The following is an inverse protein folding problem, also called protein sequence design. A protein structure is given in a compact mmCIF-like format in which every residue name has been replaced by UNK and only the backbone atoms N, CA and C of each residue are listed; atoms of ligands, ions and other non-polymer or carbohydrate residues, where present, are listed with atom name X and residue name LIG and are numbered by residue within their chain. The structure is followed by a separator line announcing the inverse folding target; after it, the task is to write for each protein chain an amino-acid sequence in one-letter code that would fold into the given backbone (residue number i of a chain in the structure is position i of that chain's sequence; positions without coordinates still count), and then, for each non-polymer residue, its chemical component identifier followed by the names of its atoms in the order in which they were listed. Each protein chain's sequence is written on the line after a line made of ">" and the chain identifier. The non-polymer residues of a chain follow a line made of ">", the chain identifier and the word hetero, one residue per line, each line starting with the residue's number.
data_IF_613542235473
#
_entry.id   IF_613542235473
#
_cell.length_a   1.000
_cell.length_b   1.000
_cell.length_c   1.000
_cell.angle_alpha   90.00
_cell.angle_beta   90.00
_cell.angle_gamma   90.00
#
_symmetry.space_group_name_H-M   'P 1'
#
loop_
_entity.id
_entity.type
_entity.pdbx_description
1 polymer ?
#
# COMPACT_ATOMS: atom_id res chain seq x y z
N UNK A 1 -2.64 5.72 8.35
CA UNK A 1 -2.59 4.98 7.25
C UNK A 1 -1.21 3.96 7.93
N UNK A 2 -1.40 2.72 8.02
CA UNK A 2 -0.41 1.78 8.12
C UNK A 2 -0.04 0.91 7.28
N UNK A 3 -0.65 0.18 6.94
CA UNK A 3 -0.06 -1.47 6.03
C UNK A 3 -0.90 -1.07 4.66
N UNK A 4 -1.49 -0.32 3.99
CA UNK A 4 -2.26 -0.27 2.83
C UNK A 4 -2.73 -1.65 2.09
N UNK A 5 -3.62 -2.57 2.79
CA UNK A 5 -3.92 -3.97 2.66
C UNK A 5 -4.86 -3.87 1.09
N UNK A 6 -4.01 -5.14 0.50
CA UNK A 6 -4.72 -5.28 -0.73
C UNK A 6 -5.18 -6.83 -1.00
N UNK A 7 -6.11 -7.02 -1.72
CA UNK A 7 -7.01 -8.35 -1.82
C UNK A 7 -5.97 -9.00 -2.23
N UNK A 8 -6.17 -10.24 -1.68
CA UNK A 8 -5.03 -10.97 -1.14
C UNK A 8 -4.33 -11.44 0.00
N UNK A 9 -4.45 -10.38 0.18
CA UNK A 9 -3.55 -9.88 1.95
C UNK A 9 -4.49 -10.36 2.93
N UNK A 10 -4.45 -11.23 4.13
CA UNK A 10 -5.09 -11.44 5.46
C UNK A 10 -5.20 -10.35 5.66
N UNK A 11 -6.57 -10.02 6.23
CA UNK A 11 -7.44 -8.99 6.62
C UNK A 11 -7.91 -9.04 8.32
N UNK A 12 -7.58 -8.13 8.70
CA UNK A 12 -8.41 -7.71 10.01
C UNK A 12 -9.14 -6.72 10.25
N UNK A 13 -10.33 -6.43 11.19
CA UNK A 13 -10.85 -5.22 11.30
C UNK A 13 -10.61 -4.65 12.94
N UNK A 14 -10.50 -3.37 12.68
CA UNK A 14 -10.45 -2.71 14.36
C UNK A 14 -11.40 -1.70 14.28
N UNK A 15 -12.27 -1.69 15.08
CA UNK A 15 -13.64 -0.56 15.50
C UNK A 15 -12.83 0.32 16.54
N UNK A 16 -13.13 1.77 15.11
CA UNK A 16 -12.51 2.89 15.44
C UNK A 16 -13.65 3.86 16.43
N UNK A 17 -13.09 4.65 17.28
CA UNK A 17 -14.05 6.32 17.75
C UNK A 17 -14.29 6.76 16.99
N UNK A 18 -15.87 6.48 16.18
CA UNK A 18 -16.89 7.35 15.54
C UNK A 18 -15.87 7.42 14.17
N UNK A 19 -15.23 6.52 13.55
CA UNK A 19 -14.90 6.67 12.30
C UNK A 19 -15.21 5.10 11.02
N UNK A 20 -15.91 4.45 12.38
CA UNK A 20 -16.16 2.82 11.60
C UNK A 20 -15.12 1.98 11.55
N UNK A 21 -15.16 1.03 10.79
CA UNK A 21 -13.79 0.09 11.01
C UNK A 21 -12.76 0.24 10.02
N UNK A 22 -11.72 0.02 11.00
CA UNK A 22 -10.18 0.71 10.10
C UNK A 22 -9.95 -0.81 10.07
N UNK A 23 -9.71 -1.47 8.44
CA UNK A 23 -8.77 -2.73 7.73
C UNK A 23 -7.36 -2.60 7.86
N UNK A 24 -7.15 -3.55 8.47
CA UNK A 24 -5.11 -4.03 8.93
C UNK A 24 -4.86 -5.56 8.08
N UNK A 25 -3.52 -5.55 7.51
CA UNK A 25 -3.23 -6.72 7.42
C UNK A 25 -3.01 -7.46 9.10
N UNK A 26 -3.48 -8.78 8.86
CA UNK A 26 -3.51 -10.00 9.84
C UNK A 26 -1.67 -9.86 10.87
N UNK A 27 -0.70 -9.31 10.08
CA UNK A 27 0.86 -8.85 10.52
C UNK A 27 1.10 -7.53 10.74
N UNK A 28 0.03 -6.56 10.61
CA UNK A 28 0.56 -5.00 10.89
C UNK A 28 0.97 -4.34 12.67
N UNK A 29 1.92 -4.42 12.49
CA UNK A 29 2.89 -4.11 13.87
C UNK A 29 1.63 -3.22 14.60
N UNK A 30 1.29 -2.13 14.03
CA UNK A 30 0.46 -0.79 14.69
C UNK A 30 -0.86 -2.00 15.17
N UNK A 31 -1.24 -2.49 14.30
CA UNK A 31 -2.81 -3.14 14.64
C UNK A 31 -2.50 -4.27 15.55
N UNK A 32 -1.00 -4.66 16.12
CA UNK A 32 -1.09 -5.60 17.58
C UNK A 32 -0.93 -4.80 18.46
N UNK A 33 -0.01 -3.71 18.60
CA UNK A 33 -0.36 -2.42 19.34
C UNK A 33 -1.65 -2.37 20.17
N UNK A 34 -2.48 -1.90 19.25
CA UNK A 34 -3.86 -1.11 19.08
C UNK A 34 -4.88 -2.67 20.05
N UNK A 35 -4.28 -3.93 19.57
CA UNK A 35 -5.32 -4.59 19.96
C UNK A 35 -4.73 -5.47 21.70
N UNK A 36 -3.61 -5.25 21.67
CA UNK A 36 -3.29 -5.15 23.05
C UNK A 36 -3.79 -4.79 24.05
N UNK A 37 -3.89 -2.94 23.76
CA UNK A 37 -4.97 -2.20 24.50
C UNK A 37 -6.15 -2.51 24.63
N UNK A 38 -6.55 -2.63 23.54
CA UNK A 38 -8.13 -2.73 23.23
C UNK A 38 -8.95 -4.42 22.51
N UNK A 39 -8.50 -5.30 23.15
CA UNK A 39 -8.69 -6.61 21.97
C UNK A 39 -10.21 -6.98 21.82
N UNK A 40 -11.11 -6.41 22.78
CA UNK A 40 -12.59 -6.70 22.13
C UNK A 40 -12.72 -5.44 21.36
N UNK A 41 -12.21 -4.84 20.53
CA UNK A 41 -12.49 -4.10 19.57
C UNK A 41 -11.46 -4.33 17.96
N UNK A 42 -11.62 -6.03 18.28
CA UNK A 42 -11.02 -6.78 17.15
C UNK A 42 -11.98 -7.36 16.11
N UNK A 43 -12.08 -7.05 15.13
CA UNK A 43 -13.08 -7.96 14.16
C UNK A 43 -12.97 -8.80 13.11
N UNK A 44 -13.14 -10.24 12.93
CA UNK A 44 -12.83 -10.90 11.49
C UNK A 44 -13.28 -10.15 10.38
N UNK A 45 -12.89 -10.12 9.49
CA UNK A 45 -13.47 -9.70 8.56
C UNK A 45 -12.72 -10.16 7.02
N UNK A 46 -13.36 -10.64 5.99
CA UNK A 46 -12.84 -11.11 4.84
C UNK A 46 -13.13 -10.34 3.43
N UNK A 47 -12.06 -10.33 2.42
CA UNK A 47 -12.30 -9.63 1.21
C UNK A 47 -14.02 -9.90 0.56
N UNK A 48 -14.20 -9.22 0.08
CA UNK A 48 -15.44 -10.22 -0.89
C UNK A 48 -15.22 -11.03 -2.23
N UNK A 49 -16.20 -11.88 -2.38
CA UNK A 49 -15.32 -12.64 -3.93
C UNK A 49 -15.96 -12.06 -4.69
N UNK A 50 -16.48 -10.92 -5.02
CA UNK A 50 -16.96 -10.43 -6.09
C UNK A 50 -16.00 -8.86 -6.26
N UNK A 51 -14.66 -8.96 -6.46
CA UNK A 51 -13.62 -8.16 -6.29
C UNK A 51 -13.98 -7.63 -7.64
N UNK A 52 -14.57 -6.79 -8.27
CA UNK A 52 -14.88 -6.11 -9.14
C UNK A 52 -13.95 -4.64 -9.54
N UNK A 53 -13.23 -4.15 -8.41
CA UNK A 53 -12.64 -3.03 -8.42
C UNK A 53 -11.65 -3.04 -8.93
N UNK A 54 -10.79 -1.96 -9.41
CA UNK A 54 -9.58 -1.54 -9.29
C UNK A 54 -9.09 -1.16 -8.05
N UNK A 55 -7.54 -1.25 -7.66
CA UNK A 55 -7.09 -0.74 -6.58
C UNK A 55 -6.06 0.33 -6.66
N UNK A 56 -6.19 0.89 -5.81
CA UNK A 56 -4.92 1.88 -5.70
C UNK A 56 -3.69 1.04 -4.79
N UNK A 57 -2.43 0.72 -5.29
CA UNK A 57 -1.64 0.42 -4.68
C UNK A 57 0.07 1.34 -4.40
N UNK A 58 0.72 1.66 -3.79
CA UNK A 58 2.14 2.62 -3.74
C UNK A 58 3.18 1.66 -3.82
N UNK A 59 4.06 1.90 -5.10
CA UNK A 59 5.20 1.08 -5.74
C UNK A 59 6.24 2.00 -4.93
N UNK A 60 7.56 0.46 -4.01
CA UNK A 60 8.40 2.24 -4.01
C UNK A 60 9.42 1.28 -5.26
N UNK A 61 10.32 2.06 -6.00
CA UNK A 61 11.32 1.57 -7.08
C UNK A 61 13.06 2.44 -6.81
N UNK A 62 13.44 1.42 -6.22
CA UNK A 62 15.03 2.16 -6.25
C UNK A 62 15.55 1.20 -7.53
N UNK A 63 16.50 2.63 -8.29
CA UNK A 63 17.21 2.51 -9.45
C UNK A 63 18.24 3.45 -9.37
N UNK A 64 19.16 3.17 -10.33
CA UNK A 64 20.66 3.78 -10.63
C UNK A 64 19.68 5.18 -11.36
N UNK A 65 19.92 5.81 -10.97
CA UNK A 65 19.74 7.66 -11.72
C UNK A 65 20.65 7.30 -13.26
N UNK A 66 19.78 7.47 -14.19
CA UNK A 66 20.36 7.81 -15.55
C UNK A 66 18.97 8.62 -16.47
N UNK A 67 19.62 9.44 -17.57
CA UNK A 67 18.95 10.06 -18.58
C UNK A 67 17.62 8.96 -18.75
N UNK A 68 16.60 9.23 -18.60
CA UNK A 68 15.71 8.43 -19.56
C UNK A 68 14.78 7.66 -18.70
N UNK A 69 15.20 7.32 -17.44
CA UNK A 69 14.87 6.13 -15.76
C UNK A 69 13.49 6.67 -15.80
N UNK A 70 12.53 7.28 -15.74
CA UNK A 70 10.95 7.90 -15.21
C UNK A 70 10.43 7.63 -16.70
N UNK A 71 11.08 8.03 -17.95
CA UNK A 71 10.25 7.55 -19.21
C UNK A 71 10.52 5.98 -19.57
N UNK A 72 11.80 5.15 -18.84
CA UNK A 72 11.44 3.87 -19.12
C UNK A 72 10.61 3.13 -18.38
N UNK A 73 10.46 3.60 -17.19
CA UNK A 73 9.17 3.13 -15.67
C UNK A 73 7.82 3.67 -16.16
N UNK A 74 7.83 4.64 -16.69
CA UNK A 74 6.53 5.18 -17.33
C UNK A 74 5.83 4.38 -18.45
N UNK A 75 6.90 3.72 -19.71
CA UNK A 75 6.90 3.22 -20.42
C UNK A 75 5.74 2.07 -20.01
N UNK A 76 6.61 1.13 -19.32
CA UNK A 76 6.73 -0.17 -18.60
C UNK A 76 4.67 -0.10 -18.22
N UNK A 77 4.53 0.79 -17.31
CA UNK A 77 3.73 1.21 -16.70
C UNK A 77 2.37 1.23 -17.73
N UNK A 78 2.32 1.80 -18.54
CA UNK A 78 1.56 2.07 -19.80
C UNK A 78 1.00 1.78 -20.46
N UNK A 79 1.99 -0.02 -20.63
CA UNK A 79 1.75 -0.98 -21.58
C UNK A 79 1.46 -1.55 -21.17
N UNK A 80 1.76 -2.14 -19.21
CA UNK A 80 0.70 -2.92 -18.61
C UNK A 80 -1.00 -2.41 -18.25
N UNK A 81 -1.00 -1.00 -19.00
CA UNK A 81 -2.59 -0.28 -19.15
C UNK A 81 -3.16 -0.28 -17.29
N UNK A 82 -1.46 -0.12 -16.59
CA UNK A 82 -1.72 0.40 -14.86
C UNK A 82 -2.05 2.21 -15.03
N UNK A 83 -3.12 2.32 -14.41
CA UNK A 83 -3.58 4.02 -14.18
C UNK A 83 -2.57 4.98 -12.87
N UNK A 84 -1.48 5.58 -13.27
CA UNK A 84 -0.46 6.04 -12.50
C UNK A 84 -1.32 7.32 -11.96
N UNK A 85 -2.04 7.62 -10.49
CA UNK A 85 -2.79 8.47 -9.71
C UNK A 85 -1.35 9.35 -8.98
N UNK A 86 -0.36 9.50 -8.95
CA UNK A 86 0.57 9.77 -8.83
C UNK A 86 2.31 9.10 -8.33
N UNK A 87 3.13 9.91 -8.57
CA UNK A 87 4.17 9.53 -8.69
C UNK A 87 5.18 10.76 -7.81
N UNK A 88 6.43 10.34 -7.04
CA UNK A 88 7.59 11.06 -6.48
C UNK A 88 8.48 10.16 -6.44
N UNK A 89 9.94 11.34 -7.10
CA UNK A 89 10.94 11.06 -7.37
C UNK A 89 11.97 11.40 -6.73
N UNK A 90 12.51 11.13 -5.70
CA UNK A 90 14.28 11.35 -5.19
C UNK A 90 14.86 10.71 -5.03
N UNK A 91 16.02 11.98 -6.02
CA UNK A 91 17.25 11.68 -6.52
C UNK A 91 18.32 11.35 -5.01
N UNK A 92 19.25 10.56 -5.05
CA UNK A 92 20.29 11.15 -3.75
C UNK A 92 21.45 11.53 -4.48
N UNK A 93 21.93 12.56 -4.52
CA UNK A 93 23.03 12.52 -5.11
C UNK A 93 24.17 12.39 -5.15
N UNK A 94 24.31 11.59 -3.37
CA UNK A 94 25.79 11.04 -2.88
C UNK A 94 25.88 9.18 -3.59
N UNK A 95 24.76 9.28 -4.03
CA UNK A 95 24.72 7.36 -4.86
C UNK A 95 24.14 7.37 -6.42
N UNK A 96 23.93 8.02 -6.76
CA UNK A 96 23.26 8.03 -8.31
C UNK A 96 22.22 7.06 -7.93
N UNK A 97 21.10 7.07 -6.69
CA UNK A 97 20.10 6.64 -7.01
C UNK A 97 18.89 7.12 -6.77
N UNK A 98 17.99 7.05 -7.81
CA UNK A 98 16.55 7.61 -7.88
C UNK A 98 15.75 6.33 -6.81
N UNK A 99 14.44 7.02 -6.02
CA UNK A 99 13.83 6.18 -5.35
C UNK A 99 12.31 7.00 -5.80
#
# INVERSE_FOLDING_TARGET
>A
KCCEPVPGDEIVGYITQGRGIAVHRSDCESFAHITDVHPEREIAVSWSDDVKASYAITLKIEAHDRQGLIRDISSVLANEKVNVLNMNVQTQDDKNVAV
#
